data_IF_493524248789
#
_entry.id   IF_493524248789
#
_cell.length_a   1.000
_cell.length_b   1.000
_cell.length_c   1.000
_cell.angle_alpha   90.00
_cell.angle_beta   90.00
_cell.angle_gamma   90.00
#
_symmetry.space_group_name_H-M   'P 1'
#
loop_
_entity.id
_entity.type
_entity.pdbx_description
1 polymer ?
#
# COMPACT_ATOMS: atom_id res chain seq x y z
N UNK A 1 18.91 -2.51 -5.06
CA UNK A 1 18.76 -1.22 -5.15
C UNK A 1 18.80 -0.91 -3.90
N UNK A 2 18.51 0.38 -3.23
CA UNK A 2 17.45 0.63 -1.98
C UNK A 2 16.35 1.13 -2.31
N UNK A 3 15.19 0.79 -1.41
CA UNK A 3 14.02 1.03 -1.47
C UNK A 3 13.92 2.47 -0.62
N UNK A 4 13.44 3.62 -0.63
CA UNK A 4 13.14 4.66 0.14
C UNK A 4 11.80 5.08 0.29
N UNK A 5 11.15 4.94 1.65
CA UNK A 5 9.55 5.38 1.94
C UNK A 5 9.95 7.23 1.91
N UNK A 6 8.56 7.77 1.09
CA UNK A 6 8.50 9.77 1.35
C UNK A 6 7.41 9.86 1.82
N UNK A 7 7.55 10.47 2.47
CA UNK A 7 6.29 10.96 3.83
C UNK A 7 6.14 12.14 3.60
N UNK A 8 5.12 13.07 3.41
CA UNK A 8 4.85 14.61 3.61
C UNK A 8 4.39 14.75 4.81
N UNK A 9 5.10 15.44 5.39
CA UNK A 9 4.25 16.32 6.67
C UNK A 9 3.98 17.75 6.60
N UNK A 10 2.85 17.40 6.93
CA UNK A 10 2.29 19.23 6.94
C UNK A 10 3.09 20.31 7.70
N UNK A 11 3.18 21.30 6.93
CA UNK A 11 2.31 21.75 5.83
C UNK A 11 3.17 21.42 4.39
N UNK A 12 4.30 21.22 4.80
CA UNK A 12 4.74 20.27 3.05
C UNK A 12 6.04 20.22 3.14
N UNK A 13 6.61 19.56 4.57
CA UNK A 13 8.05 18.80 4.55
C UNK A 13 7.90 17.39 3.76
N UNK A 14 9.30 17.20 3.36
CA UNK A 14 9.37 15.87 2.57
C UNK A 14 9.97 15.24 3.48
N UNK A 15 9.86 13.85 3.89
CA UNK A 15 10.58 13.17 4.56
C UNK A 15 11.04 11.88 3.67
N UNK A 16 12.74 11.85 3.39
CA UNK A 16 12.43 10.79 2.10
C UNK A 16 13.52 9.61 3.65
N UNK A 17 13.01 8.37 3.65
CA UNK A 17 13.36 7.33 4.99
C UNK A 17 14.18 6.02 4.02
N UNK A 18 15.06 5.86 4.58
CA UNK A 18 15.39 4.32 3.51
C UNK A 18 15.05 3.15 4.10
N UNK A 19 14.61 1.91 3.66
CA UNK A 19 14.21 1.19 4.29
C UNK A 19 15.49 -0.11 4.19
N UNK A 20 15.34 -0.19 5.91
CA UNK A 20 16.38 -0.67 6.33
C UNK A 20 16.22 -2.35 6.05
N UNK A 21 15.12 -2.87 5.98
CA UNK A 21 14.85 -4.40 6.18
C UNK A 21 13.51 -4.55 5.69
N UNK A 22 13.40 -5.76 4.39
CA UNK A 22 11.89 -6.00 3.97
C UNK A 22 12.00 -7.59 4.11
N UNK A 23 10.89 -8.03 4.55
CA UNK A 23 10.33 -9.06 4.50
C UNK A 23 9.27 -9.34 4.01
N UNK A 24 9.19 -10.48 2.81
CA UNK A 24 8.09 -9.98 1.32
C UNK A 24 8.04 -12.25 1.94
N UNK A 25 6.12 -11.92 1.88
CA UNK A 25 5.39 -13.22 2.17
C UNK A 25 5.44 -14.27 0.43
N UNK A 26 5.76 -15.29 1.18
CA UNK A 26 6.23 -16.45 0.10
C UNK A 26 4.87 -16.35 -1.37
N UNK A 27 4.03 -16.50 -0.93
CA UNK A 27 2.80 -16.69 -1.65
C UNK A 27 1.96 -15.83 -2.17
N UNK A 28 1.65 -14.90 -0.88
CA UNK A 28 0.59 -13.38 -0.72
C UNK A 28 1.47 -12.77 -1.44
N UNK A 29 0.89 -11.31 -2.27
CA UNK A 29 1.66 -10.05 -2.49
C UNK A 29 1.68 -8.99 -1.39
N UNK A 30 2.33 -9.47 -0.43
CA UNK A 30 2.10 -8.49 0.54
C UNK A 30 3.99 -8.77 1.43
N UNK A 31 4.41 -7.43 1.68
CA UNK A 31 5.45 -7.17 2.29
C UNK A 31 5.35 -6.67 3.40
N UNK A 32 6.32 -6.80 4.71
CA UNK A 32 6.48 -5.32 5.91
C UNK A 32 7.90 -4.81 5.51
N UNK A 33 8.31 -3.69 6.05
CA UNK A 33 9.37 -3.49 5.94
C UNK A 33 9.71 -2.41 6.58
N UNK A 34 10.81 -1.84 7.07
CA UNK A 34 11.39 -1.49 8.62
C UNK A 34 12.57 -0.40 7.73
N UNK A 35 11.90 1.09 8.07
CA UNK A 35 12.34 2.05 8.11
C UNK A 35 12.76 3.01 9.16
N UNK A 36 13.94 3.91 8.98
CA UNK A 36 14.35 4.36 10.35
C UNK A 36 12.82 5.74 10.93
N UNK A 37 12.70 6.02 11.72
CA UNK A 37 12.23 7.17 12.01
C UNK A 37 12.25 8.51 11.44
N UNK A 38 11.67 8.94 11.49
CA UNK A 38 11.33 10.90 11.02
C UNK A 38 11.41 11.17 12.50
N UNK A 39 12.82 12.29 12.59
CA UNK A 39 12.72 12.37 14.14
C UNK A 39 12.69 14.48 14.05
N UNK A 40 12.10 15.18 15.18
CA UNK A 40 12.61 16.47 14.61
C UNK A 40 14.43 16.49 15.27
N UNK A 41 14.50 17.45 14.30
CA UNK A 41 16.16 17.92 14.75
C UNK A 41 16.29 18.21 15.87
N UNK A 42 15.51 19.13 16.57
CA UNK A 42 15.75 20.26 17.63
C UNK A 42 15.30 19.06 18.79
N UNK A 43 14.10 18.48 19.05
CA UNK A 43 13.58 17.74 19.74
C UNK A 43 13.73 16.29 19.96
N UNK A 44 14.14 15.77 18.87
CA UNK A 44 14.24 14.30 19.18
C UNK A 44 13.30 13.74 19.01
N UNK A 45 11.67 14.22 18.75
CA UNK A 45 10.81 13.55 18.60
C UNK A 45 10.39 13.33 17.28
N UNK A 46 9.62 12.17 17.39
CA UNK A 46 8.99 11.79 16.01
C UNK A 46 8.09 11.97 15.33
N UNK A 47 8.28 12.77 14.38
CA UNK A 47 7.48 13.79 13.64
C UNK A 47 6.23 12.92 12.64
N UNK A 48 6.11 11.62 12.98
CA UNK A 48 5.09 10.83 12.14
C UNK A 48 3.68 10.19 13.33
N UNK A 49 3.09 10.77 13.68
CA UNK A 49 2.40 10.05 14.92
C UNK A 49 0.96 9.50 14.21
N UNK A 50 0.89 10.19 13.10
CA UNK A 50 -0.36 8.92 11.95
C UNK A 50 -0.46 7.59 11.89
N UNK A 51 -0.68 6.56 12.59
CA UNK A 51 -0.64 5.42 12.50
C UNK A 51 -2.21 5.04 11.71
N UNK A 52 -1.43 4.00 10.28
CA UNK A 52 -2.81 3.32 9.69
C UNK A 52 -3.43 2.37 10.72
N UNK A 53 -4.63 2.73 10.77
CA UNK A 53 -5.23 1.36 11.83
C UNK A 53 -5.44 -0.16 10.85
N UNK A 54 -5.26 -0.94 11.01
CA UNK A 54 -5.40 -2.80 10.24
C UNK A 54 -6.55 -2.92 11.04
N UNK A 55 -7.23 -4.07 9.93
CA UNK A 55 -8.44 -4.81 10.73
C UNK A 55 -8.19 -6.42 9.70
N UNK A 56 -8.30 -7.13 10.81
CA UNK A 56 -8.23 -8.92 10.03
C UNK A 56 -9.87 -9.54 9.46
N UNK A 57 -10.69 -8.12 9.95
CA UNK A 57 -12.32 -9.22 10.40
C UNK A 57 -12.54 -9.13 8.66
N UNK A 58 -13.01 -10.30 8.11
CA UNK A 58 -13.39 -10.97 6.76
C UNK A 58 -14.20 -10.15 6.03
N UNK A 59 -14.19 -9.55 5.26
CA UNK A 59 -14.54 -8.79 4.01
C UNK A 59 -15.63 -9.56 3.58
N UNK A 60 -16.75 -9.63 2.90
CA UNK A 60 -17.91 -10.25 1.86
C UNK A 60 -18.01 -9.77 0.70
N UNK A 61 -18.57 -10.60 -0.25
CA UNK A 61 -19.08 -10.11 -1.41
C UNK A 61 -20.06 -9.09 -1.13
N UNK A 62 -20.27 -7.98 -1.99
CA UNK A 62 -21.38 -6.72 -1.48
C UNK A 62 -20.40 -5.80 -0.31
N UNK A 63 -19.66 -5.27 0.29
CA UNK A 63 -18.69 -4.28 1.46
C UNK A 63 -18.07 -3.62 0.15
N UNK A 64 -18.36 -2.14 0.33
CA UNK A 64 -18.43 -1.18 0.35
C UNK A 64 -16.59 -0.99 0.43
N UNK A 65 -16.08 -0.99 -0.28
CA UNK A 65 -14.27 -0.38 -0.18
C UNK A 65 -13.61 0.50 -0.57
N UNK A 66 -12.35 1.45 -0.06
CA UNK A 66 -11.96 2.51 -1.29
C UNK A 66 -10.69 2.12 -0.90
N UNK A 67 -9.57 2.80 -1.60
CA UNK A 67 -8.48 2.91 -1.73
C UNK A 67 -8.07 4.40 -2.12
N UNK A 68 -7.10 4.83 -1.96
CA UNK A 68 -5.99 5.60 -2.09
C UNK A 68 -4.64 5.80 -2.51
N UNK A 69 -4.60 6.46 -3.54
CA UNK A 69 -2.92 5.85 -4.53
C UNK A 69 -2.65 7.34 -5.14
N UNK A 70 -1.25 6.85 -5.74
CA UNK A 70 -0.77 8.44 -6.63
C UNK A 70 -0.46 7.99 -8.28
N UNK A 71 -1.39 7.38 -8.91
CA UNK A 71 -1.78 6.66 -10.43
C UNK A 71 -0.78 7.47 -11.12
N UNK A 72 -0.92 8.97 -11.17
CA UNK A 72 -0.14 10.03 -12.12
C UNK A 72 0.68 10.14 -11.55
N UNK A 73 1.72 10.56 -10.84
CA UNK A 73 2.73 10.59 -10.10
C UNK A 73 3.70 11.04 -11.63
N UNK A 74 4.03 12.69 -12.08
CA UNK A 74 5.00 12.53 -12.86
C UNK A 74 6.22 13.22 -12.47
N UNK A 75 7.73 12.76 -13.20
CA UNK A 75 8.98 13.01 -13.01
C UNK A 75 9.27 14.40 -13.98
N UNK A 76 9.34 15.09 -13.65
CA UNK A 76 9.93 15.81 -14.65
C UNK A 76 11.45 16.57 -14.54
N UNK A 77 12.53 16.21 -15.40
CA UNK A 77 13.50 16.81 -15.56
C UNK A 77 13.79 18.06 -15.57
N UNK A 78 14.40 19.23 -14.97
CA UNK A 78 14.74 20.54 -15.19
C UNK A 78 16.65 20.42 -14.89
N UNK A 79 16.85 21.91 -15.58
CA UNK A 79 18.24 22.52 -15.36
C UNK A 79 18.89 22.08 -13.89
N UNK A 80 17.92 22.32 -12.52
CA UNK A 80 18.64 22.09 -11.31
C UNK A 80 18.34 20.99 -10.68
N UNK A 81 17.42 20.26 -11.14
CA UNK A 81 17.11 18.53 -10.65
C UNK A 81 16.03 17.91 -11.14
N UNK A 82 15.45 17.50 -10.35
CA UNK A 82 13.64 16.95 -11.09
C UNK A 82 12.56 17.50 -9.74
N UNK A 83 11.47 17.80 -10.80
CA UNK A 83 9.92 17.73 -9.84
C UNK A 83 9.53 16.54 -10.33
N UNK A 84 8.97 16.46 -8.51
CA UNK A 84 7.99 15.23 -8.66
C UNK A 84 6.90 16.17 -8.37
N UNK A 85 5.97 15.69 -8.89
CA UNK A 85 4.69 15.64 -9.16
C UNK A 85 3.49 14.48 -8.36
N UNK A 86 3.00 14.84 -7.24
CA UNK A 86 2.00 13.75 -6.69
C UNK A 86 0.99 14.04 -6.89
N UNK A 87 0.05 13.27 -8.05
CA UNK A 87 -1.20 13.54 -8.01
C UNK A 87 -1.97 12.33 -7.86
N UNK A 88 -2.64 12.71 -6.43
CA UNK A 88 -3.77 11.78 -5.41
C UNK A 88 -4.46 11.62 -6.53
N UNK A 89 -5.59 10.19 -6.42
CA UNK A 89 -6.62 9.95 -6.87
C UNK A 89 -7.12 8.88 -5.79
N UNK A 90 -8.47 8.79 -5.61
CA UNK A 90 -9.08 7.98 -4.67
C UNK A 90 -10.25 7.29 -5.70
N UNK A 91 -10.23 5.89 -4.86
CA UNK A 91 -11.35 4.65 -6.06
C UNK A 91 -12.32 4.06 -4.77
N UNK A 92 -13.43 4.00 -5.04
CA UNK A 92 -14.57 3.24 -4.57
C UNK A 92 -14.51 1.98 -5.40
N UNK A 93 -14.99 1.16 -4.58
CA UNK A 93 -15.73 0.02 -5.32
C UNK A 93 -16.30 -0.97 -4.48
N UNK A 94 -16.65 -1.93 -4.54
CA UNK A 94 -16.95 -3.40 -3.88
C UNK A 94 -16.56 -4.34 -4.24
N UNK A 95 -16.38 -5.28 -2.61
CA UNK A 95 -15.89 -7.12 -3.14
C UNK A 95 -16.47 -7.35 -3.83
N UNK A 96 -16.31 -8.14 -4.53
CA UNK A 96 -16.64 -8.94 -5.76
C UNK A 96 -17.07 -10.61 -5.10
N UNK A 97 -15.93 -10.83 -4.80
CA UNK A 97 -15.48 -12.32 -4.47
C UNK A 97 -14.11 -12.44 -3.87
N UNK A 98 -14.57 -13.41 -2.89
CA UNK A 98 -13.30 -13.95 -2.04
C UNK A 98 -12.70 -15.36 -2.49
N UNK A 99 -11.23 -14.98 -3.32
CA UNK A 99 -10.44 -16.21 -3.59
C UNK A 99 -9.49 -17.19 -2.37
N UNK A 100 -10.05 -17.62 -1.46
CA UNK A 100 -9.00 -18.61 -0.61
C UNK A 100 -7.99 -19.31 -1.40
N UNK A 101 -7.77 -19.69 -2.73
CA UNK A 101 -6.42 -20.29 -3.09
C UNK A 101 -6.01 -19.28 -4.02
N UNK A 102 -6.25 -18.14 -3.83
CA UNK A 102 -5.19 -17.14 -4.83
C UNK A 102 -6.23 -16.50 -6.28
N UNK A 103 -5.63 -15.67 -7.15
CA UNK A 103 -6.27 -15.79 -8.46
C UNK A 103 -6.06 -17.18 -9.18
N UNK A 104 -4.27 -17.33 -9.49
CA UNK A 104 -4.05 -18.07 -9.62
C UNK A 104 -2.73 -18.09 -9.09
N UNK A 105 -1.73 -19.52 -9.73
CA UNK A 105 -0.34 -19.65 -9.49
C UNK A 105 0.98 -19.30 -9.50
N UNK A 106 0.39 -18.01 -10.17
CA UNK A 106 1.52 -17.54 -10.12
C UNK A 106 2.10 -16.29 -10.04
N UNK A 107 1.01 -15.22 -9.85
CA UNK A 107 1.00 -14.10 -10.27
C UNK A 107 0.40 -13.30 -8.81
N UNK A 108 -0.67 -14.25 -7.92
CA UNK A 108 -1.44 -13.89 -7.07
C UNK A 108 -1.81 -14.98 -6.42
N UNK A 109 -1.06 -16.01 -6.16
CA UNK A 109 -0.91 -17.88 -5.76
C UNK A 109 -1.66 -17.15 -4.02
N UNK A 110 -1.61 -16.57 -2.98
CA UNK A 110 -2.27 -16.27 -1.66
C UNK A 110 -3.41 -15.90 -1.82
N UNK A 111 -4.48 -15.98 -0.72
CA UNK A 111 -5.64 -15.44 -0.54
C UNK A 111 -5.93 -14.39 -0.68
N UNK A 112 -6.95 -13.91 -2.04
CA UNK A 112 -6.74 -12.29 -2.23
C UNK A 112 -9.01 -12.07 -2.63
N UNK A 113 -9.34 -10.79 -2.55
CA UNK A 113 -10.54 -10.48 -3.07
C UNK A 113 -10.20 -10.14 -4.54
N UNK A 114 -11.57 -10.20 -4.94
CA UNK A 114 -11.71 -9.53 -6.55
C UNK A 114 -12.61 -8.46 -6.26
N UNK A 115 -12.79 -7.47 -6.79
CA UNK A 115 -13.53 -6.15 -6.66
C UNK A 115 -14.15 -6.14 -8.11
N UNK A 116 -14.90 -4.99 -8.25
CA UNK A 116 -15.32 -4.04 -9.22
C UNK A 116 -14.80 -2.44 -9.39
N UNK A 117 -13.97 -2.11 -8.55
CA UNK A 117 -12.93 -1.11 -7.89
C UNK A 117 -12.22 -0.95 -9.43
N UNK A 118 -12.19 0.25 -10.26
CA UNK A 118 -11.76 0.31 -11.38
C UNK A 118 -10.43 1.16 -10.99
N UNK A 119 -9.03 0.47 -10.86
CA UNK A 119 -7.77 1.12 -10.45
C UNK A 119 -6.38 1.52 -11.34
N UNK A 120 -5.92 2.70 -11.85
CA UNK A 120 -5.11 2.96 -12.71
C UNK A 120 -3.70 2.22 -12.53
N UNK A 121 -2.82 2.00 -13.45
CA UNK A 121 -1.52 1.57 -12.98
C UNK A 121 -1.10 2.25 -12.05
N UNK A 122 -0.01 2.27 -10.90
CA UNK A 122 0.47 3.08 -9.77
C UNK A 122 -0.13 2.96 -8.89
N UNK A 123 -1.12 2.24 -9.00
CA UNK A 123 -1.75 2.10 -7.42
C UNK A 123 -1.46 1.29 -6.75
N UNK A 124 -0.77 -0.22 -7.43
CA UNK A 124 -0.11 -1.37 -6.53
C UNK A 124 0.42 -1.01 -5.53
N UNK A 125 0.38 -1.31 -4.52
CA UNK A 125 0.64 -1.22 -2.93
C UNK A 125 0.20 -0.40 -2.03
N UNK A 126 -0.76 0.62 -2.79
CA UNK A 126 -1.97 1.59 -2.26
C UNK A 126 -2.92 0.62 -1.49
N UNK A 127 -3.10 1.17 0.27
CA UNK A 127 -4.05 0.29 0.98
C UNK A 127 -5.19 0.46 0.68
N UNK A 128 -5.75 -0.21 1.02
CA UNK A 128 -7.38 -0.95 0.81
C UNK A 128 -8.06 -0.92 2.27
N UNK A 129 -9.75 0.08 2.48
CA UNK A 129 -9.74 0.34 3.80
C UNK A 129 -11.67 0.43 3.26
N UNK A 130 -12.13 -0.06 4.22
CA UNK A 130 -13.98 -0.57 4.59
C UNK A 130 -14.26 0.89 5.15
N UNK A 131 -15.47 1.09 4.99
CA UNK A 131 -16.24 2.18 5.78
C UNK A 131 -15.99 2.78 7.42
N UNK A 132 -15.19 1.64 7.84
CA UNK A 132 -14.80 2.27 9.31
C UNK A 132 -13.53 2.62 9.02
N UNK A 133 -12.84 3.51 7.64
CA UNK A 133 -11.32 3.48 7.44
C UNK A 133 -9.93 2.57 7.92
N UNK A 134 -10.12 1.34 8.38
CA UNK A 134 -9.57 0.29 8.34
C UNK A 134 -9.07 -0.40 7.27
N UNK A 135 -7.42 -0.41 7.19
CA UNK A 135 -7.18 -1.10 5.69
C UNK A 135 -6.92 -2.32 6.30
N UNK A 136 -7.75 -3.64 5.30
CA UNK A 136 -7.69 -4.93 5.68
C UNK A 136 -7.36 -5.56 4.48
N UNK A 137 -6.47 -4.71 3.65
CA UNK A 137 -5.70 -5.09 2.26
C UNK A 137 -4.87 -3.80 1.30
N UNK A 138 -4.29 -4.48 0.28
CA UNK A 138 -3.50 -3.83 -0.11
C UNK A 138 -3.63 -4.24 -1.93
N UNK A 139 -3.78 -2.98 -2.54
CA UNK A 139 -3.71 -3.52 -4.02
C UNK A 139 -2.75 -4.00 -4.81
N UNK A 140 -3.13 -5.15 -4.95
CA UNK A 140 -2.11 -6.29 -5.88
C UNK A 140 -1.97 -6.08 -7.30
N UNK A 141 -3.24 -6.55 -8.20
CA UNK A 141 -3.09 -6.47 -9.86
C UNK A 141 -4.02 -6.39 -10.16
N UNK A 142 -4.70 -5.86 -11.37
CA UNK A 142 -5.30 -5.59 -12.34
C UNK A 142 -4.98 -6.32 -13.65
N UNK A 143 -6.19 -6.40 -14.51
CA UNK A 143 -5.92 -7.08 -15.91
C UNK A 143 -6.76 -5.97 -16.65
N UNK A 144 -5.61 -4.97 -17.98
CA UNK A 144 -5.32 -4.08 -18.74
C UNK A 144 -7.05 -4.29 -19.13
N UNK A 145 -8.64 -3.26 -19.44
CA UNK A 145 -9.20 -3.68 -20.05
C UNK A 145 -10.42 -4.38 -19.42
N UNK A 146 -10.12 -4.77 -18.51
CA UNK A 146 -11.16 -5.71 -17.51
C UNK A 146 -11.62 -4.29 -16.37
N UNK A 147 -12.75 -4.97 -15.57
CA UNK A 147 -12.99 -4.92 -14.62
C UNK A 147 -12.38 -5.36 -12.73
N UNK A 148 -11.48 -6.33 -13.68
CA UNK A 148 -11.23 -7.25 -12.56
C UNK A 148 -9.70 -6.88 -12.30
N UNK A 149 -10.19 -6.23 -10.64
CA UNK A 149 -8.91 -6.21 -9.97
C UNK A 149 -9.01 -6.59 -8.68
N UNK A 150 -8.13 -7.31 -8.02
CA UNK A 150 -7.51 -7.74 -6.62
C UNK A 150 -6.29 -7.09 -5.77
N UNK A 151 -6.99 -7.87 -4.59
CA UNK A 151 -7.45 -7.48 -3.26
C UNK A 151 -5.91 -7.88 -2.69
N UNK A 152 -4.84 -7.86 -2.39
CA UNK A 152 -4.06 -9.23 -1.52
C UNK A 152 -4.87 -8.86 -0.35
N UNK A 153 -4.63 -9.81 1.04
CA UNK A 153 -5.33 -9.41 2.10
C UNK A 153 -4.14 -9.52 3.18
N UNK A 154 -4.01 -8.21 4.31
CA UNK A 154 -3.31 -7.73 4.73
C UNK A 154 -2.92 -9.32 6.20
N UNK A 155 -4.10 -9.62 6.41
CA UNK A 155 -3.71 -10.90 7.50
C UNK A 155 -2.02 -11.60 7.53
N UNK A 156 -2.08 -11.69 5.96
CA UNK A 156 -0.57 -12.37 5.81
C UNK A 156 0.67 -11.78 5.97
N UNK A 157 0.73 -10.13 6.52
CA UNK A 157 1.77 -9.86 7.23
C UNK A 157 2.29 -10.59 8.26
N UNK A 158 0.94 -10.72 9.54
CA UNK A 158 1.24 -11.25 10.47
C UNK A 158 1.92 -12.56 10.87
N UNK A 159 2.67 -13.32 9.56
CA UNK A 159 3.92 -14.32 9.49
C UNK A 159 4.97 -14.00 8.97
N UNK A 160 4.80 -12.57 8.57
CA UNK A 160 6.60 -11.91 8.69
C UNK A 160 7.10 -11.38 10.07
N UNK A 161 8.53 -11.65 9.82
CA UNK A 161 9.22 -11.06 10.63
C UNK A 161 10.37 -10.36 10.26
N UNK A 162 10.21 -8.81 11.07
CA UNK A 162 11.71 -7.97 11.02
C UNK A 162 12.12 -8.35 11.95
N UNK A 163 13.95 -8.34 12.05
CA UNK A 163 14.15 -8.65 13.59
C UNK A 163 14.55 -6.87 13.53
N UNK A 164 14.28 -6.18 14.67
CA UNK A 164 14.65 -4.77 14.88
C UNK A 164 16.53 -5.06 15.68
N UNK A 165 17.06 -4.36 14.73
CA UNK A 165 18.46 -4.20 15.08
C UNK A 165 18.51 -3.55 16.61
N UNK A 166 19.40 -4.10 17.20
CA UNK A 166 20.17 -3.64 18.06
C UNK A 166 20.48 -2.35 18.11
#
# INVERSE_FOLDING_TARGET
RPIFTWQLIPPNQWHIRPVLQIDCHDTADVAIGLSCPSLNEETGEELVDVRTRLTIRPHIPGDVIATFAYPSTIIEATESGQILSFNPDFYEGRIVEYLSNGRDRVMLPGPCYRTDMVIHHGASGGPVAGPSGRVFGINSTGFDGTNDFYISRINEIFSLEIEAGE
#
